data_IF_323692667619
#
_entry.id   IF_323692667619
#
_cell.length_a   1.000
_cell.length_b   1.000
_cell.length_c   1.000
_cell.angle_alpha   90.00
_cell.angle_beta   90.00
_cell.angle_gamma   90.00
#
_symmetry.space_group_name_H-M   'P 1'
#
loop_
_entity.id
_entity.type
_entity.pdbx_description
1 polymer ?
#
# COMPACT_ATOMS: atom_id res chain seq x y z
N UNK A 1 18.93 -49.17 26.86
CA UNK A 1 20.17 -49.81 26.74
C UNK A 1 20.80 -48.54 25.55
N UNK A 2 22.35 -48.84 25.31
CA UNK A 2 23.72 -48.69 24.94
C UNK A 2 23.34 -48.06 23.34
N UNK A 3 24.26 -46.89 23.17
CA UNK A 3 25.59 -47.07 23.69
C UNK A 3 26.46 -45.87 23.74
N UNK A 4 27.53 -45.11 24.23
CA UNK A 4 28.15 -43.63 24.04
C UNK A 4 29.48 -44.04 23.02
N UNK A 5 30.33 -42.94 22.18
CA UNK A 5 31.64 -42.78 21.80
C UNK A 5 31.19 -41.36 20.80
N UNK A 6 31.91 -40.66 21.25
CA UNK A 6 33.72 -40.66 21.61
C UNK A 6 34.59 -40.47 20.40
N UNK A 7 35.42 -39.46 20.21
CA UNK A 7 36.66 -38.86 18.98
C UNK A 7 36.76 -37.94 18.41
N UNK A 8 37.29 -36.46 18.48
CA UNK A 8 38.60 -36.57 19.07
C UNK A 8 39.86 -35.81 17.00
N UNK A 9 40.14 -34.57 17.98
CA UNK A 9 40.40 -34.00 17.03
C UNK A 9 41.66 -34.21 15.83
N UNK A 10 42.00 -33.85 14.38
CA UNK A 10 43.74 -33.78 13.93
C UNK A 10 43.25 -32.37 12.96
N UNK A 11 44.33 -31.16 13.20
CA UNK A 11 44.86 -30.37 12.38
C UNK A 11 45.85 -31.02 11.44
N UNK A 12 45.76 -30.76 10.28
CA UNK A 12 46.83 -30.51 9.53
C UNK A 12 47.27 -28.94 8.66
N UNK A 13 48.74 -28.74 9.19
CA UNK A 13 48.96 -27.62 8.36
C UNK A 13 50.18 -28.17 7.50
N UNK A 14 50.43 -27.44 5.96
CA UNK A 14 51.20 -27.26 5.26
C UNK A 14 51.52 -26.13 4.75
N UNK A 15 52.72 -25.64 5.07
CA UNK A 15 53.64 -24.05 4.57
C UNK A 15 54.39 -25.25 3.56
N UNK A 16 54.53 -24.09 2.49
CA UNK A 16 56.25 -24.21 1.73
C UNK A 16 55.58 -23.04 0.64
N UNK A 17 56.30 -21.71 0.26
CA UNK A 17 57.35 -20.84 0.61
C UNK A 17 58.16 -20.85 -0.73
N UNK A 18 58.39 -20.26 -0.96
CA UNK A 18 60.09 -19.55 -2.21
C UNK A 18 59.46 -19.50 -3.36
N UNK A 19 60.08 -18.33 -4.31
CA UNK A 19 60.85 -17.10 -4.27
C UNK A 19 60.59 -16.02 -5.56
N UNK A 20 61.18 -14.83 -5.29
CA UNK A 20 61.69 -14.25 -6.10
C UNK A 20 60.95 -13.05 -7.16
N UNK A 21 60.99 -11.44 -7.62
CA UNK A 21 62.34 -11.05 -7.24
C UNK A 21 62.35 -9.40 -7.23
N UNK A 22 62.80 -8.58 -6.38
CA UNK A 22 63.13 -7.13 -6.30
C UNK A 22 63.16 -6.65 -8.08
N UNK A 23 61.92 -5.84 -8.21
CA UNK A 23 62.25 -4.58 -9.28
C UNK A 23 61.91 -3.27 -8.48
N UNK A 24 62.52 -1.94 -8.26
CA UNK A 24 62.75 -0.97 -8.02
C UNK A 24 62.29 -0.29 -8.95
N UNK A 25 61.14 1.28 -8.09
CA UNK A 25 59.88 2.39 -8.44
C UNK A 25 61.01 2.83 -10.07
N UNK A 26 59.96 3.09 -11.11
CA UNK A 26 59.90 4.59 -11.54
C UNK A 26 58.64 5.21 -11.60
N UNK A 27 58.49 6.29 -11.24
CA UNK A 27 56.78 6.72 -11.40
C UNK A 27 57.11 7.67 -12.64
N UNK A 28 55.78 6.85 -13.22
CA UNK A 28 55.16 7.69 -13.93
C UNK A 28 53.73 8.13 -13.55
N UNK A 29 53.70 9.66 -13.60
CA UNK A 29 52.06 10.27 -13.36
C UNK A 29 51.01 10.82 -13.75
N UNK A 30 50.21 9.77 -13.89
CA UNK A 30 49.18 9.83 -15.07
C UNK A 30 47.52 10.67 -14.27
N UNK A 31 47.88 11.96 -15.11
CA UNK A 31 46.68 12.91 -14.04
C UNK A 31 45.42 12.15 -14.26
N UNK A 32 44.70 12.17 -12.88
CA UNK A 32 43.12 12.22 -12.70
C UNK A 32 42.63 12.94 -13.34
N UNK A 33 41.35 12.36 -14.15
CA UNK A 33 40.47 13.58 -14.37
C UNK A 33 39.78 13.89 -13.45
N UNK A 34 39.88 15.06 -12.81
CA UNK A 34 39.39 15.81 -11.57
C UNK A 34 37.87 16.41 -12.24
N UNK A 35 36.86 15.15 -12.06
CA UNK A 35 35.67 15.21 -12.24
C UNK A 35 34.77 16.69 -11.35
N UNK A 36 35.01 17.59 -11.92
CA UNK A 36 34.33 18.94 -11.84
C UNK A 36 32.77 18.50 -10.96
N UNK A 37 32.72 18.62 -9.37
CA UNK A 37 31.73 18.05 -8.53
C UNK A 37 30.99 19.62 -9.16
N UNK A 38 30.36 19.80 -9.73
CA UNK A 38 28.84 21.13 -10.00
C UNK A 38 28.51 20.53 -8.68
N UNK A 39 28.37 22.00 -8.09
CA UNK A 39 26.95 22.01 -6.60
C UNK A 39 26.00 21.18 -7.34
N UNK A 40 25.24 20.15 -7.71
CA UNK A 40 23.83 20.49 -7.96
C UNK A 40 23.18 21.04 -6.97
N UNK A 41 22.06 21.95 -7.38
CA UNK A 41 20.74 22.70 -6.78
C UNK A 41 20.27 21.05 -5.75
N UNK A 42 20.40 20.86 -4.54
CA UNK A 42 20.09 20.00 -3.92
C UNK A 42 18.00 20.31 -4.47
N UNK A 43 17.62 19.77 -5.32
CA UNK A 43 16.08 19.54 -5.07
C UNK A 43 15.57 18.75 -4.07
N UNK A 44 14.86 19.83 -3.39
CA UNK A 44 14.56 19.02 -1.99
C UNK A 44 13.10 18.36 -2.86
N UNK A 45 13.76 17.21 -2.01
CA UNK A 45 13.38 15.86 -2.07
C UNK A 45 11.41 16.40 -1.84
N UNK A 46 10.59 15.95 -2.86
CA UNK A 46 8.93 16.36 -2.42
C UNK A 46 8.99 15.67 -1.26
N UNK A 47 8.18 16.63 -0.27
CA UNK A 47 7.67 15.71 1.07
C UNK A 47 6.56 14.84 0.67
N UNK A 48 6.67 13.85 1.38
CA UNK A 48 5.45 12.70 0.81
C UNK A 48 4.40 13.66 1.13
N UNK A 49 3.35 14.21 0.39
CA UNK A 49 1.87 14.30 0.68
C UNK A 49 1.14 13.38 1.09
N UNK A 50 1.18 13.10 2.79
CA UNK A 50 -0.07 12.29 3.01
C UNK A 50 -0.31 13.48 4.24
N UNK A 51 -1.95 13.14 3.99
CA UNK A 51 -2.83 14.14 4.63
C UNK A 51 -2.46 13.47 6.06
N UNK A 52 -2.67 14.61 6.90
CA UNK A 52 -2.37 13.97 8.78
C UNK A 52 -4.13 13.49 9.44
N UNK A 53 -3.57 12.55 9.98
CA UNK A 53 -4.43 11.31 10.74
C UNK A 53 -4.96 12.36 12.04
N UNK A 54 -6.25 12.92 11.76
CA UNK A 54 -6.82 13.73 12.67
C UNK A 54 -7.94 13.04 13.74
N UNK A 55 -8.67 11.41 13.73
CA UNK A 55 -9.12 10.76 14.58
C UNK A 55 -9.30 9.71 13.80
N UNK A 56 -9.10 8.37 15.03
CA UNK A 56 -9.56 7.11 14.53
C UNK A 56 -10.51 6.12 15.16
N UNK A 57 -11.50 5.69 14.54
CA UNK A 57 -12.80 5.00 15.29
C UNK A 57 -12.91 3.74 14.57
N UNK A 58 -12.17 2.96 15.17
CA UNK A 58 -12.01 1.67 15.19
C UNK A 58 -11.24 1.28 14.12
N UNK A 59 -11.24 0.54 13.15
CA UNK A 59 -10.41 0.43 11.90
C UNK A 59 -10.28 1.58 11.14
N UNK A 60 -11.33 2.71 10.95
CA UNK A 60 -11.27 3.56 10.24
C UNK A 60 -9.96 4.68 10.96
N UNK A 61 -9.51 5.22 9.89
CA UNK A 61 -8.81 6.71 9.95
C UNK A 61 -9.55 7.95 9.53
N UNK A 62 -9.84 8.93 9.95
CA UNK A 62 -10.00 10.27 8.85
C UNK A 62 -8.57 10.62 9.07
N UNK A 63 -8.38 11.17 7.95
CA UNK A 63 -6.97 11.60 7.41
C UNK A 63 -7.34 12.81 6.65
N UNK A 64 -6.85 14.35 6.84
CA UNK A 64 -7.16 15.19 6.14
C UNK A 64 -5.72 15.97 5.81
N UNK A 65 -5.81 16.90 4.33
CA UNK A 65 -4.95 17.12 3.18
C UNK A 65 -5.48 18.59 2.91
N UNK A 66 -4.72 19.25 2.32
CA UNK A 66 -4.77 20.48 1.74
C UNK A 66 -4.04 20.59 0.48
N UNK A 67 -4.88 19.71 -0.90
CA UNK A 67 -4.54 19.56 -2.09
C UNK A 67 -3.97 20.97 -2.69
N UNK A 68 -2.92 20.34 -3.70
CA UNK A 68 -2.51 21.29 -4.59
C UNK A 68 -3.15 22.03 -5.46
N UNK A 69 -3.64 23.68 -5.04
CA UNK A 69 -4.83 24.76 -5.72
C UNK A 69 -6.23 24.67 -4.83
N UNK A 70 -6.60 23.21 -3.98
CA UNK A 70 -7.36 23.54 -3.16
C UNK A 70 -7.07 24.93 -1.92
N UNK A 71 -8.65 26.21 -1.64
CA UNK A 71 -8.55 26.74 -0.97
C UNK A 71 -8.85 26.61 0.85
N UNK A 72 -9.09 25.22 0.53
CA UNK A 72 -9.64 24.39 1.82
C UNK A 72 -9.34 23.16 2.01
N UNK A 73 -8.93 22.69 3.57
CA UNK A 73 -8.69 21.17 3.61
C UNK A 73 -9.85 20.41 3.31
N UNK A 74 -9.22 19.34 2.56
CA UNK A 74 -10.17 18.15 2.44
C UNK A 74 -9.57 16.95 3.25
N UNK A 75 -10.95 16.50 3.92
CA UNK A 75 -10.62 15.23 4.41
C UNK A 75 -11.38 13.63 4.05
N UNK A 76 -10.70 12.69 4.35
CA UNK A 76 -11.25 11.23 3.89
C UNK A 76 -11.37 10.55 5.45
N UNK A 77 -12.98 9.90 5.12
CA UNK A 77 -12.29 8.48 5.95
C UNK A 77 -11.72 6.98 5.34
N UNK A 78 -10.98 6.50 5.75
CA UNK A 78 -10.54 5.40 5.24
C UNK A 78 -9.99 4.51 5.97
N UNK A 79 -10.07 3.19 5.46
CA UNK A 79 -9.70 1.46 5.68
C UNK A 79 -8.38 1.27 4.37
N UNK A 80 -7.27 0.78 5.25
CA UNK A 80 -6.69 -0.04 4.20
C UNK A 80 -6.36 -1.47 4.76
N UNK A 81 -6.64 -2.23 3.91
CA UNK A 81 -6.98 -3.74 3.96
C UNK A 81 -6.30 -4.84 3.09
N UNK A 82 -5.91 -6.01 3.83
CA UNK A 82 -4.67 -6.89 2.59
C UNK A 82 -6.01 -8.11 2.75
N UNK A 83 -6.15 -8.92 1.55
CA UNK A 83 -6.38 -10.27 1.65
C UNK A 83 -5.83 -10.97 2.57
N UNK A 84 -6.58 -11.90 3.31
CA UNK A 84 -6.54 -13.31 4.23
C UNK A 84 -5.47 -13.69 3.51
N UNK A 85 -5.85 -14.58 2.51
CA UNK A 85 -5.28 -15.83 2.15
C UNK A 85 -4.45 -15.17 1.04
N UNK A 86 -4.21 -13.67 0.33
CA UNK A 86 -3.62 -13.80 -0.65
C UNK A 86 -2.89 -12.01 -0.63
N UNK A 87 -1.89 -12.37 0.83
CA UNK A 87 -1.53 -10.79 0.99
C UNK A 87 -0.57 -9.90 0.25
N UNK A 88 -0.21 -10.58 -1.21
CA UNK A 88 0.25 -9.24 -2.06
C UNK A 88 -0.91 -8.94 -2.38
N UNK A 89 -2.25 -8.90 -2.41
CA UNK A 89 -3.64 -8.24 -2.81
C UNK A 89 -4.03 -7.68 -1.62
N UNK A 90 -4.27 -6.36 -1.56
CA UNK A 90 -4.68 -5.15 -0.62
C UNK A 90 -5.46 -4.19 -1.70
N UNK A 91 -6.27 -3.50 -0.62
CA UNK A 91 -7.29 -2.51 -1.35
C UNK A 91 -7.30 -1.19 -0.17
N UNK A 92 -7.64 -0.05 -0.70
CA UNK A 92 -7.57 1.19 0.21
C UNK A 92 -9.40 1.35 -0.14
N UNK A 93 -10.06 1.43 0.86
CA UNK A 93 -11.74 2.29 1.16
C UNK A 93 -11.66 3.41 2.02
N UNK A 94 -12.00 4.18 0.68
CA UNK A 94 -12.04 5.45 1.10
C UNK A 94 -13.55 6.04 0.91
N UNK A 95 -14.38 6.56 2.06
CA UNK A 95 -14.94 7.99 2.21
C UNK A 95 -14.71 9.20 2.06
N UNK A 96 -15.65 10.06 1.12
CA UNK A 96 -15.09 11.51 0.89
C UNK A 96 -16.20 12.13 0.76
N UNK A 97 -16.39 13.44 1.48
CA UNK A 97 -17.75 14.57 0.90
C UNK A 97 -17.09 15.39 -0.65
N UNK A 98 -17.55 15.53 -1.55
CA UNK A 98 -17.30 16.66 -2.85
C UNK A 98 -17.15 17.71 -2.05
N UNK A 99 -16.09 18.36 -2.65
CA UNK A 99 -16.10 19.86 -2.11
C UNK A 99 -17.30 20.70 -2.09
N UNK A 100 -18.15 20.77 -2.49
CA UNK A 100 -19.52 21.52 -2.93
C UNK A 100 -20.29 20.90 -1.84
N UNK A 101 -20.26 19.81 -1.04
CA UNK A 101 -20.83 19.31 0.08
C UNK A 101 -22.56 18.55 -0.49
N UNK A 102 -22.34 18.25 -1.97
CA UNK A 102 -23.56 17.75 -2.54
C UNK A 102 -23.96 15.93 -2.32
N UNK A 103 -22.59 15.38 -2.23
CA UNK A 103 -22.70 14.32 -2.24
C UNK A 103 -21.19 13.45 -1.50
N UNK A 104 -21.63 12.48 -1.21
CA UNK A 104 -20.69 11.57 -0.64
C UNK A 104 -20.35 10.09 -1.11
N UNK A 105 -19.08 9.98 -1.19
CA UNK A 105 -18.45 9.18 -2.39
C UNK A 105 -17.44 8.51 -1.93
N UNK A 106 -17.84 6.75 -2.03
CA UNK A 106 -17.19 5.68 -1.85
C UNK A 106 -16.54 5.48 -2.71
N UNK A 107 -15.04 5.33 -2.20
CA UNK A 107 -14.14 5.17 -3.27
C UNK A 107 -13.22 4.01 -2.83
N UNK A 108 -13.01 3.05 -3.59
CA UNK A 108 -12.04 2.08 -3.72
C UNK A 108 -10.72 2.28 -4.25
N UNK A 109 -9.84 1.91 -3.99
CA UNK A 109 -7.89 1.98 -4.51
C UNK A 109 -7.94 0.23 -4.69
N UNK A 110 -8.28 -0.21 -5.80
CA UNK A 110 -8.15 -2.18 -6.20
C UNK A 110 -6.56 -1.81 -6.68
N UNK A 111 -5.72 -2.85 -6.60
CA UNK A 111 -4.29 -3.15 -7.13
C UNK A 111 -4.57 -3.39 -8.62
N UNK A 112 -3.25 -3.08 -9.45
CA UNK A 112 -3.11 -3.83 -10.62
C UNK A 112 -3.39 -4.82 -11.18
N UNK A 113 -4.38 -5.07 -12.19
CA UNK A 113 -4.31 -6.79 -12.29
C UNK A 113 -5.46 -7.27 -12.68
N UNK A 114 -6.78 -6.46 -11.94
CA UNK A 114 -7.78 -6.89 -11.64
C UNK A 114 -8.74 -6.41 -13.16
N UNK A 115 -9.70 -8.07 -13.27
CA UNK A 115 -10.51 -7.70 -14.77
C UNK A 115 -11.57 -6.74 -14.45
N UNK A 116 -11.34 -5.36 -15.38
CA UNK A 116 -12.51 -4.85 -14.97
C UNK A 116 -13.77 -5.13 -15.56
N UNK A 117 -13.85 -5.64 -16.44
CA UNK A 117 -15.40 -6.26 -16.88
C UNK A 117 -16.26 -6.65 -15.86
N UNK A 118 -15.96 -7.30 -14.78
CA UNK A 118 -16.42 -7.64 -13.90
C UNK A 118 -16.70 -6.72 -12.81
N UNK A 119 -16.24 -5.70 -12.42
CA UNK A 119 -15.99 -4.28 -11.49
C UNK A 119 -15.16 -5.28 -10.31
N UNK A 120 -15.63 -4.52 -9.50
CA UNK A 120 -15.80 -4.42 -7.91
C UNK A 120 -16.79 -4.93 -6.97
N UNK A 121 -17.04 -5.99 -6.64
CA UNK A 121 -17.85 -6.65 -5.97
C UNK A 121 -18.17 -6.22 -4.82
N UNK A 122 -19.05 -6.24 -4.37
CA UNK A 122 -19.32 -5.76 -2.34
C UNK A 122 -20.60 -6.57 -1.48
N UNK A 123 -20.48 -7.38 -0.93
CA UNK A 123 -21.23 -7.93 0.41
C UNK A 123 -20.77 -7.25 1.44
N UNK A 124 -21.51 -6.92 2.01
CA UNK A 124 -22.38 -7.02 3.36
C UNK A 124 -23.38 -8.01 4.22
N UNK A 125 -22.18 -8.31 5.30
CA UNK A 125 -22.79 -9.82 6.48
C UNK A 125 -23.67 -10.86 5.61
N UNK A 126 -22.40 -11.35 4.42
CA UNK A 126 -23.14 -12.41 3.48
C UNK A 126 -24.24 -11.90 2.64
N UNK A 127 -24.99 -10.58 2.49
CA UNK A 127 -25.63 -10.27 1.55
C UNK A 127 -24.69 -9.46 0.85
N UNK A 128 -24.91 -10.11 -0.84
CA UNK A 128 -24.78 -9.54 -2.19
C UNK A 128 -25.49 -8.16 -2.34
N UNK A 129 -24.44 -6.68 -2.02
CA UNK A 129 -24.82 -5.98 -2.52
C UNK A 129 -24.77 -5.25 -4.09
N UNK A 130 -24.06 -5.80 -5.04
CA UNK A 130 -23.66 -5.46 -6.40
C UNK A 130 -22.28 -5.46 -6.56
N UNK A 131 -22.47 -4.64 -7.75
CA UNK A 131 -21.13 -4.60 -8.08
C UNK A 131 -20.59 -2.79 -8.64
N UNK A 132 -19.40 -2.08 -8.57
CA UNK A 132 -19.16 -1.48 -8.84
C UNK A 132 -17.84 -1.41 -9.99
N UNK A 133 -18.40 -0.31 -11.43
CA UNK A 133 -17.57 -0.51 -12.57
C UNK A 133 -16.17 0.26 -12.16
N UNK A 134 -14.99 0.00 -12.29
CA UNK A 134 -13.44 0.63 -12.24
C UNK A 134 -13.58 1.78 -13.62
N UNK A 135 -13.99 3.34 -12.81
CA UNK A 135 -13.78 4.69 -13.60
C UNK A 135 -12.51 4.52 -14.40
N UNK A 136 -11.43 4.40 -13.50
CA UNK A 136 -10.07 4.95 -13.95
C UNK A 136 -9.15 4.30 -13.38
N UNK A 137 -7.93 3.92 -14.03
CA UNK A 137 -6.75 3.06 -13.34
C UNK A 137 -5.49 4.06 -13.68
N UNK A 138 -4.65 4.02 -12.68
CA UNK A 138 -3.29 4.84 -12.69
C UNK A 138 -2.21 4.10 -12.21
N UNK A 139 -0.99 4.54 -11.67
CA UNK A 139 0.32 3.63 -11.57
C UNK A 139 0.01 2.55 -10.35
N UNK A 140 -0.51 3.27 -9.13
CA UNK A 140 -0.74 3.12 -7.89
C UNK A 140 -2.77 2.38 -8.14
N UNK A 141 -2.86 1.87 -9.42
CA UNK A 141 -4.08 1.19 -8.81
C UNK A 141 -5.61 1.50 -9.90
N UNK A 142 -6.16 0.78 -9.80
CA UNK A 142 -7.78 1.05 -10.06
C UNK A 142 -8.64 1.50 -9.28
N UNK A 143 -9.35 2.67 -9.75
CA UNK A 143 -10.15 3.29 -8.63
C UNK A 143 -11.67 2.96 -9.21
N UNK A 144 -13.11 2.30 -8.10
CA UNK A 144 -14.28 2.20 -8.40
C UNK A 144 -14.99 2.88 -7.47
N UNK A 145 -15.46 3.88 -8.10
CA UNK A 145 -16.29 4.73 -7.13
C UNK A 145 -17.84 5.37 -7.28
N UNK A 146 -19.01 5.13 -6.23
CA UNK A 146 -19.55 5.02 -6.13
C UNK A 146 -20.47 6.41 -5.27
N UNK A 147 -21.49 6.94 -5.56
CA UNK A 147 -22.32 7.88 -4.93
C UNK A 147 -22.61 6.78 -3.89
N UNK A 148 -22.57 7.35 -2.26
CA UNK A 148 -22.73 6.84 -1.18
C UNK A 148 -24.40 7.44 -1.02
N UNK A 149 -25.62 6.75 -1.59
CA UNK A 149 -26.83 6.88 -1.48
C UNK A 149 -27.25 6.05 0.01
N UNK A 150 -28.53 6.61 0.39
CA UNK A 150 -28.74 6.49 1.72
C UNK A 150 -29.03 4.93 2.16
N UNK A 151 -29.28 4.27 1.03
CA UNK A 151 -29.33 3.01 1.35
C UNK A 151 -28.30 1.88 1.72
N UNK A 152 -27.20 2.17 0.84
CA UNK A 152 -26.09 1.79 1.08
C UNK A 152 -25.39 2.23 2.32
N UNK A 153 -25.35 3.58 2.48
CA UNK A 153 -24.81 3.97 3.60
C UNK A 153 -25.59 3.67 4.70
N UNK A 154 -26.54 3.40 5.20
CA UNK A 154 -27.36 2.67 6.01
C UNK A 154 -26.60 1.55 6.06
N UNK A 155 -26.94 0.71 5.11
CA UNK A 155 -26.49 -0.69 5.08
C UNK A 155 -24.90 -0.82 5.46
N UNK A 156 -23.87 0.05 5.46
CA UNK A 156 -22.50 0.52 5.75
C UNK A 156 -22.34 0.69 7.26
N UNK A 157 -23.25 1.29 7.59
CA UNK A 157 -23.50 2.10 9.10
C UNK A 157 -24.19 0.92 10.16
N UNK A 158 -24.85 0.25 9.78
CA UNK A 158 -25.19 -0.85 10.48
C UNK A 158 -24.34 -2.61 10.55
N UNK A 159 -23.81 -2.57 9.52
CA UNK A 159 -23.11 -3.76 8.93
C UNK A 159 -22.00 -4.03 9.66
N UNK A 160 -21.16 -5.03 9.96
CA UNK A 160 -20.16 -5.48 10.61
C UNK A 160 -18.86 -6.14 9.94
N UNK A 161 -19.22 -6.14 8.81
CA UNK A 161 -18.30 -6.58 8.09
C UNK A 161 -19.06 -6.39 6.41
N UNK A 162 -17.50 -5.57 5.35
CA UNK A 162 -17.74 -5.54 3.80
C UNK A 162 -16.77 -6.63 3.61
N UNK A 163 -16.85 -7.30 2.62
CA UNK A 163 -15.97 -8.21 2.12
C UNK A 163 -16.22 -7.59 0.30
N UNK A 164 -15.11 -6.70 0.28
CA UNK A 164 -15.15 -6.24 -1.26
C UNK A 164 -14.74 -7.68 -2.07
N UNK A 165 -14.87 -7.58 -3.20
CA UNK A 165 -14.48 -9.10 -4.03
C UNK A 165 -13.63 -8.35 -6.03
N UNK A 166 -12.57 -8.55 -5.68
CA UNK A 166 -11.69 -8.62 -6.74
C UNK A 166 -11.36 -9.59 -8.17
N UNK A 167 -11.31 -9.38 -9.28
CA UNK A 167 -11.47 -10.38 -10.07
C UNK A 167 -10.37 -10.28 -10.55
N UNK A 168 -9.41 -11.60 -10.82
CA UNK A 168 -7.93 -11.70 -11.73
C UNK A 168 -8.54 -12.31 -13.05
N UNK A 169 -9.52 -13.20 -12.83
CA UNK A 169 -9.75 -14.12 -13.83
C UNK A 169 -11.53 -14.20 -13.89
N UNK A 170 -12.16 -14.58 -14.86
CA UNK A 170 -13.95 -14.73 -14.77
C UNK A 170 -13.99 -15.14 -13.60
N UNK A 171 -13.15 -16.18 -13.32
CA UNK A 171 -13.48 -17.21 -12.64
C UNK A 171 -12.92 -17.75 -11.28
N UNK A 172 -12.21 -16.47 -11.22
CA UNK A 172 -11.64 -16.25 -9.66
C UNK A 172 -11.99 -15.03 -9.32
N UNK A 173 -12.64 -15.20 -7.93
CA UNK A 173 -12.76 -13.91 -7.57
C UNK A 173 -12.01 -13.64 -5.95
N UNK A 174 -11.75 -13.12 -5.35
CA UNK A 174 -10.55 -12.96 -4.16
C UNK A 174 -11.51 -11.85 -3.40
N UNK A 175 -11.84 -12.26 -2.06
CA UNK A 175 -12.89 -11.72 -1.50
C UNK A 175 -11.77 -11.12 -0.15
N UNK A 176 -11.61 -9.94 0.01
CA UNK A 176 -11.06 -8.96 0.89
C UNK A 176 -11.76 -8.35 2.00
N UNK A 177 -11.97 -9.00 3.17
CA UNK A 177 -12.64 -8.35 4.40
C UNK A 177 -12.59 -7.08 4.72
N UNK A 178 -13.15 -6.04 5.24
CA UNK A 178 -13.16 -4.79 5.56
C UNK A 178 -14.32 -4.68 6.88
N UNK A 179 -13.51 -4.17 8.21
CA UNK A 179 -14.04 -4.35 9.11
C UNK A 179 -15.09 -2.85 9.16
N UNK A 180 -16.13 -3.01 9.25
CA UNK A 180 -17.31 -2.04 9.16
C UNK A 180 -17.64 -1.44 10.64
N UNK A 181 -16.60 -2.01 11.79
CA UNK A 181 -16.76 -1.37 13.04
C UNK A 181 -16.16 0.01 13.22
N UNK A 182 -17.21 1.12 13.52
CA UNK A 182 -16.53 2.48 13.77
C UNK A 182 -17.04 2.95 12.48
N UNK A 183 -17.09 2.50 11.26
CA UNK A 183 -17.91 2.88 10.43
C UNK A 183 -18.68 4.13 10.25
N UNK A 184 -19.89 3.96 11.35
CA UNK A 184 -20.73 5.01 11.55
C UNK A 184 -20.33 6.39 12.31
N UNK A 185 -19.84 6.40 13.50
CA UNK A 185 -18.66 7.32 13.98
C UNK A 185 -18.18 7.65 12.99
N UNK A 186 -16.92 7.28 12.52
CA UNK A 186 -16.16 7.55 11.76
C UNK A 186 -16.41 8.60 10.34
N UNK A 187 -17.98 8.19 10.30
CA UNK A 187 -18.71 8.84 8.62
C UNK A 187 -19.38 10.30 9.61
N UNK A 188 -19.85 10.22 10.47
CA UNK A 188 -20.49 11.03 11.68
C UNK A 188 -19.35 12.36 11.66
N UNK A 189 -17.96 12.01 12.08
CA UNK A 189 -17.24 12.32 12.23
C UNK A 189 -16.17 12.87 11.14
N UNK A 190 -16.43 12.30 9.96
CA UNK A 190 -15.95 13.24 8.44
C UNK A 190 -16.70 14.73 8.55
N UNK A 191 -15.43 15.71 8.19
CA UNK A 191 -16.28 17.09 8.08
C UNK A 191 -17.15 17.25 6.59
#
# INVERSE_FOLDING_TARGET
>A
MTSRLSGTLAKVVFLAALAGSIVPAAAQQQPAPQSQQTAQPQAQAPKPQGGTVRSTHGAWSIICDTPAGATAEQCVMMQNVIAEDRPEIGLSVVVLRTADNKAEILRVLAPLGVLLPNGLGLNVDGKDIGRAYFVRCFGDGCYAEVILEKPLLDTLKSGTAATFIVFQTPEEGIGIPVDLKGFADGFAALP
#
